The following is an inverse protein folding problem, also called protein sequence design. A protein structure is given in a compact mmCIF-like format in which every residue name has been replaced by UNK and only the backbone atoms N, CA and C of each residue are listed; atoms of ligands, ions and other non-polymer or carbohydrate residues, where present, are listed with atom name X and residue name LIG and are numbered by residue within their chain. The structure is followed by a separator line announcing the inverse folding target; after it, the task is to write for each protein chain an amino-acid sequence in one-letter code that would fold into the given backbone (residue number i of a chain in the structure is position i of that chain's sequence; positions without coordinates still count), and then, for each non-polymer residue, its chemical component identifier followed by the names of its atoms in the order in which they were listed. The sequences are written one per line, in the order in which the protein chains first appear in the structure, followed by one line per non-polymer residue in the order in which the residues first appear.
data_IF_646656642868
#
_entry.id   IF_646656642868
#
_cell.length_a   1.000
_cell.length_b   1.000
_cell.length_c   1.000
_cell.angle_alpha   90.00
_cell.angle_beta   90.00
_cell.angle_gamma   90.00
#
_symmetry.space_group_name_H-M   'P 1'
#
loop_
_entity.id
_entity.type
_entity.pdbx_description
1 polymer ?
#
# COMPACT_ATOMS: atom_id res chain seq x y z
N UNK A 1 5.35 62.79 45.29
CA UNK A 1 6.82 62.81 44.41
C UNK A 1 7.25 61.79 44.70
N UNK A 2 7.74 61.05 43.52
CA UNK A 2 9.07 59.99 43.39
C UNK A 2 8.71 58.72 43.46
N UNK A 3 8.02 58.08 42.22
CA UNK A 3 7.88 56.67 41.92
C UNK A 3 9.61 56.32 42.08
N UNK A 4 9.52 55.08 42.68
CA UNK A 4 10.74 54.09 42.55
C UNK A 4 10.34 52.84 41.97
N UNK A 5 10.78 51.82 40.89
CA UNK A 5 10.03 50.76 40.67
C UNK A 5 10.63 49.72 41.47
N UNK A 6 9.76 48.87 41.42
CA UNK A 6 10.13 47.27 42.12
C UNK A 6 10.78 46.81 40.76
N UNK A 7 12.40 46.03 41.08
CA UNK A 7 12.17 45.09 40.24
C UNK A 7 11.76 43.66 40.20
N UNK A 8 10.91 42.99 39.42
CA UNK A 8 11.03 42.04 39.63
C UNK A 8 12.07 40.83 39.65
N UNK A 9 12.05 39.97 40.71
CA UNK A 9 13.18 38.89 40.39
C UNK A 9 13.62 38.29 38.69
N UNK A 10 14.82 37.91 38.76
CA UNK A 10 15.21 37.48 37.35
C UNK A 10 15.10 36.00 37.19
N UNK A 11 14.33 35.12 36.64
CA UNK A 11 14.24 33.78 36.93
C UNK A 11 16.18 32.85 36.53
N UNK A 12 16.02 31.99 37.43
CA UNK A 12 17.42 31.46 37.43
C UNK A 12 17.96 31.48 36.01
N UNK A 13 18.78 30.78 35.53
CA UNK A 13 19.18 30.29 34.43
C UNK A 13 18.31 28.64 33.98
N UNK A 14 17.48 28.99 33.10
CA UNK A 14 17.45 27.30 32.95
C UNK A 14 17.98 26.61 32.10
N UNK A 15 18.95 25.82 33.17
CA UNK A 15 19.86 24.52 32.55
C UNK A 15 18.96 23.64 31.52
N UNK A 16 18.67 23.57 30.44
CA UNK A 16 18.50 22.82 29.68
C UNK A 16 19.36 21.83 30.24
N UNK A 17 18.87 20.37 30.63
CA UNK A 17 19.96 19.47 30.16
C UNK A 17 20.30 19.12 29.03
N UNK A 18 21.75 19.16 28.64
CA UNK A 18 22.54 18.52 27.92
C UNK A 18 21.72 17.85 26.74
N UNK A 19 21.64 18.30 25.19
CA UNK A 19 20.92 17.09 24.15
C UNK A 19 21.70 16.10 24.68
N UNK A 20 21.03 14.92 24.78
CA UNK A 20 22.26 13.77 24.87
C UNK A 20 22.38 13.33 22.71
N UNK A 21 23.77 13.62 22.91
CA UNK A 21 24.15 13.05 21.69
C UNK A 21 23.71 11.25 21.31
N UNK A 22 23.66 11.08 20.09
CA UNK A 22 23.31 9.61 19.83
C UNK A 22 24.11 9.30 20.08
N UNK A 23 23.92 7.90 20.53
CA UNK A 23 25.12 6.99 21.33
C UNK A 23 25.79 6.47 20.30
N UNK A 24 27.54 6.63 20.62
CA UNK A 24 28.40 6.58 19.43
C UNK A 24 28.62 4.79 19.97
N UNK A 25 29.78 4.40 19.12
CA UNK A 25 30.13 3.42 19.39
C UNK A 25 30.66 2.24 20.65
N UNK A 26 31.35 3.16 21.68
CA UNK A 26 31.83 3.05 23.07
C UNK A 26 30.39 3.20 23.87
N UNK A 27 29.13 3.96 23.42
CA UNK A 27 27.99 3.80 24.32
C UNK A 27 27.52 2.47 23.68
N UNK A 28 27.29 2.20 22.71
CA UNK A 28 26.25 0.84 22.29
C UNK A 28 27.57 -0.47 23.10
N UNK A 29 28.60 0.01 22.63
CA UNK A 29 30.07 -1.15 23.32
C UNK A 29 30.06 -1.34 25.07
N UNK A 30 29.60 -0.50 25.78
CA UNK A 30 29.89 0.08 26.85
C UNK A 30 28.37 -0.99 26.92
N UNK A 31 26.89 -0.40 26.69
CA UNK A 31 25.66 -0.95 27.26
C UNK A 31 25.35 -2.84 26.92
N UNK A 32 26.26 -2.82 26.04
CA UNK A 32 26.17 -4.07 25.58
C UNK A 32 27.15 -5.11 26.80
N UNK A 33 28.33 -4.41 27.05
CA UNK A 33 29.30 -4.98 27.95
C UNK A 33 28.39 -5.41 29.29
N UNK A 34 27.60 -4.49 29.75
CA UNK A 34 26.49 -4.90 31.18
C UNK A 34 26.04 -5.65 30.74
N UNK A 35 25.30 -6.00 29.74
CA UNK A 35 24.30 -7.03 29.10
C UNK A 35 25.11 -8.53 29.23
N UNK A 36 26.60 -8.44 28.45
CA UNK A 36 27.35 -9.80 28.77
C UNK A 36 28.52 -10.29 30.13
N UNK A 37 28.15 -9.53 30.75
CA UNK A 37 29.08 -9.63 31.65
C UNK A 37 28.90 -10.92 32.56
N UNK A 38 29.67 -12.30 32.42
CA UNK A 38 29.41 -12.90 32.96
C UNK A 38 29.01 -14.41 31.87
N UNK A 39 29.21 -13.84 30.61
CA UNK A 39 28.41 -15.07 29.33
C UNK A 39 29.99 -15.06 29.00
N UNK A 40 30.18 -16.84 28.43
CA UNK A 40 31.43 -17.51 28.03
C UNK A 40 31.17 -16.65 26.47
N UNK A 41 32.48 -16.17 25.79
CA UNK A 41 33.00 -15.59 25.08
C UNK A 41 32.19 -14.55 23.96
N UNK A 42 31.96 -13.57 24.49
CA UNK A 42 31.18 -12.56 23.69
C UNK A 42 32.64 -11.50 24.39
N UNK A 43 33.75 -11.88 22.88
CA UNK A 43 34.77 -11.02 22.45
C UNK A 43 34.86 -9.66 22.22
N UNK A 44 35.47 -8.27 22.59
CA UNK A 44 36.10 -7.53 21.90
C UNK A 44 35.89 -7.56 20.41
N UNK A 45 35.81 -8.60 19.65
CA UNK A 45 35.97 -9.23 18.40
C UNK A 45 34.45 -9.85 17.66
N UNK A 46 33.41 -9.76 18.77
CA UNK A 46 32.24 -10.54 18.48
C UNK A 46 31.64 -10.17 17.50
N UNK A 47 31.31 -11.02 16.24
CA UNK A 47 30.99 -10.25 15.40
C UNK A 47 29.02 -10.92 15.46
N UNK A 48 28.02 -9.71 15.14
CA UNK A 48 26.72 -10.53 14.68
C UNK A 48 26.52 -10.41 13.85
N UNK A 49 25.33 -11.69 13.20
CA UNK A 49 25.04 -11.95 11.94
C UNK A 49 23.75 -10.82 11.86
N UNK A 50 23.09 -10.80 12.77
CA UNK A 50 21.99 -10.06 12.87
C UNK A 50 21.75 -9.12 14.33
N UNK A 51 20.83 -7.80 14.06
CA UNK A 51 20.30 -6.99 15.18
C UNK A 51 19.15 -6.53 15.26
N UNK A 52 18.41 -6.64 16.05
CA UNK A 52 16.97 -6.42 16.64
C UNK A 52 17.12 -4.77 17.37
N UNK A 53 16.44 -4.41 16.79
CA UNK A 53 16.18 -2.94 17.54
C UNK A 53 14.42 -2.31 17.99
N UNK A 54 14.37 -2.56 19.31
CA UNK A 54 12.92 -2.02 19.62
C UNK A 54 12.78 -0.47 20.28
N UNK A 55 12.20 0.20 19.56
CA UNK A 55 12.08 1.62 19.90
C UNK A 55 10.92 1.93 20.51
N UNK A 56 10.81 2.60 21.67
CA UNK A 56 9.90 2.90 22.50
C UNK A 56 9.56 4.27 22.91
N UNK A 57 10.80 5.09 22.78
CA UNK A 57 11.38 6.69 23.58
C UNK A 57 11.91 7.52 22.52
N UNK A 58 12.09 7.30 21.13
CA UNK A 58 11.30 8.73 20.49
C UNK A 58 12.48 9.44 19.63
N UNK A 59 13.75 8.77 19.82
CA UNK A 59 14.86 9.99 19.12
C UNK A 59 14.88 9.27 17.60
N UNK A 60 15.32 9.29 16.66
CA UNK A 60 15.91 9.07 15.25
C UNK A 60 17.04 8.25 15.45
N UNK A 61 16.50 7.05 14.65
CA UNK A 61 18.04 5.80 14.83
C UNK A 61 18.91 6.05 13.26
N UNK A 62 20.61 6.50 13.28
CA UNK A 62 21.31 5.99 12.16
C UNK A 62 21.48 4.25 12.45
N UNK A 63 20.90 3.87 11.49
CA UNK A 63 21.04 2.65 10.88
C UNK A 63 22.49 1.88 10.36
N UNK A 64 23.22 2.77 10.09
CA UNK A 64 24.58 2.32 9.84
C UNK A 64 25.64 2.63 11.02
N UNK A 65 25.38 3.00 12.40
CA UNK A 65 26.18 3.09 13.23
C UNK A 65 25.50 1.40 14.08
N UNK A 66 24.41 0.63 13.62
CA UNK A 66 23.90 -0.43 14.01
C UNK A 66 24.48 -1.20 13.07
N UNK A 67 24.50 -1.04 11.80
CA UNK A 67 25.16 -2.48 10.69
C UNK A 67 26.46 -2.57 10.88
N UNK A 68 27.03 -1.08 11.34
CA UNK A 68 29.05 -1.61 11.78
C UNK A 68 29.28 -2.69 12.62
N UNK A 69 28.12 -3.16 13.34
CA UNK A 69 27.91 -4.41 14.41
C UNK A 69 28.00 -5.95 13.71
N UNK A 70 27.61 -5.64 12.77
CA UNK A 70 27.35 -6.85 11.52
C UNK A 70 28.18 -6.96 10.85
N UNK A 71 29.08 -8.17 10.77
CA UNK A 71 30.05 -8.76 9.39
C UNK A 71 29.66 -8.68 8.25
N UNK A 72 30.57 -8.09 7.17
CA UNK A 72 29.90 -7.88 5.96
C UNK A 72 30.22 -9.68 5.06
N UNK A 73 31.04 -10.29 5.90
CA UNK A 73 31.22 -11.31 5.11
C UNK A 73 30.20 -12.67 5.55
N UNK A 74 29.06 -13.39 5.37
CA UNK A 74 28.80 -14.21 5.78
C UNK A 74 29.52 -15.71 6.15
N UNK A 75 29.52 -16.00 7.06
CA UNK A 75 29.98 -16.87 7.86
C UNK A 75 29.48 -18.09 6.79
N UNK A 76 30.56 -18.96 6.57
CA UNK A 76 30.30 -19.96 5.76
C UNK A 76 29.78 -21.44 6.40
N UNK A 77 28.54 -21.55 6.21
CA UNK A 77 27.78 -22.25 7.11
C UNK A 77 26.33 -22.27 6.99
N UNK A 78 25.97 -23.25 7.73
CA UNK A 78 23.90 -23.21 6.70
C UNK A 78 23.27 -22.34 6.90
N UNK A 79 23.08 -21.59 6.42
CA UNK A 79 22.23 -20.25 7.12
C UNK A 79 20.96 -20.49 7.37
N UNK A 80 20.72 -20.49 8.17
CA UNK A 80 19.37 -20.13 9.19
C UNK A 80 19.74 -18.38 8.93
N UNK A 81 18.61 -18.28 7.79
CA UNK A 81 17.90 -16.68 7.36
C UNK A 81 18.06 -15.66 8.54
N UNK A 82 19.28 -15.25 8.36
CA UNK A 82 19.32 -13.64 9.34
C UNK A 82 19.40 -12.70 8.33
N UNK A 83 18.39 -11.94 8.12
CA UNK A 83 18.01 -10.51 7.82
C UNK A 83 18.61 -9.39 8.58
N UNK A 84 19.52 -8.40 8.15
CA UNK A 84 20.96 -7.91 8.48
C UNK A 84 20.50 -6.84 9.77
N UNK A 85 19.50 -5.83 9.46
CA UNK A 85 19.07 -5.01 10.34
C UNK A 85 17.37 -5.57 10.68
N UNK A 86 17.32 -5.39 12.00
CA UNK A 86 15.18 -5.72 11.98
C UNK A 86 15.48 -4.67 13.04
N UNK A 87 14.40 -3.73 12.84
CA UNK A 87 13.73 -2.71 13.42
C UNK A 87 11.91 -2.43 13.78
N UNK A 88 11.67 -2.84 15.21
CA UNK A 88 10.41 -2.77 15.22
C UNK A 88 10.12 -1.29 16.45
N UNK A 89 9.52 -0.64 15.49
CA UNK A 89 8.85 0.70 16.17
C UNK A 89 7.49 0.85 17.42
N UNK A 90 7.32 0.46 18.20
CA UNK A 90 6.43 -0.06 19.25
C UNK A 90 5.18 0.76 18.87
N UNK A 91 3.37 0.59 19.03
CA UNK A 91 2.37 1.57 19.08
C UNK A 91 2.61 2.59 19.73
N UNK A 92 3.06 2.68 20.41
CA UNK A 92 3.35 3.87 21.55
C UNK A 92 5.16 4.52 20.92
N UNK A 93 5.31 4.43 20.60
CA UNK A 93 6.39 4.80 20.11
C UNK A 93 6.54 6.03 19.04
N UNK A 94 7.13 6.99 19.40
CA UNK A 94 7.32 8.68 18.61
C UNK A 94 8.76 8.70 18.00
N UNK A 95 9.17 8.05 17.21
CA UNK A 95 10.74 8.29 16.87
C UNK A 95 10.55 10.15 15.99
N UNK A 96 11.53 10.38 16.31
CA UNK A 96 11.43 11.83 15.38
C UNK A 96 13.00 12.17 15.15
N UNK A 97 13.55 12.39 13.95
CA UNK A 97 14.81 12.71 13.58
C UNK A 97 14.90 14.11 13.05
N UNK A 98 16.04 14.51 13.70
CA UNK A 98 16.32 15.97 12.82
C UNK A 98 16.42 16.36 11.25
N UNK A 99 16.96 15.28 10.70
CA UNK A 99 16.74 15.49 9.20
C UNK A 99 15.90 14.44 8.43
N UNK A 100 16.31 13.05 8.68
CA UNK A 100 15.64 11.76 8.72
C UNK A 100 14.50 11.23 10.00
N UNK A 101 13.95 10.33 10.10
CA UNK A 101 13.23 9.49 10.78
C UNK A 101 14.04 8.44 11.48
N UNK A 102 14.25 7.39 10.32
CA UNK A 102 15.32 6.78 10.31
C UNK A 102 16.06 6.93 9.15
N UNK A 103 17.31 6.31 8.75
CA UNK A 103 18.49 6.72 7.84
C UNK A 103 19.12 5.95 7.85
N UNK A 104 19.29 4.34 6.78
CA UNK A 104 20.79 4.00 6.55
C UNK A 104 21.18 4.63 4.77
N UNK A 105 22.34 3.93 4.87
CA UNK A 105 23.76 4.27 3.75
C UNK A 105 23.40 3.10 3.00
N UNK A 106 22.83 1.94 3.54
CA UNK A 106 22.67 0.69 2.36
C UNK A 106 23.76 -0.63 2.79
N UNK A 107 24.28 -0.09 4.16
CA UNK A 107 25.44 -1.01 4.30
C UNK A 107 24.95 -2.55 4.20
N UNK A 108 23.70 -2.74 4.73
CA UNK A 108 23.29 -4.29 4.93
C UNK A 108 21.38 -4.05 4.88
N UNK A 109 20.75 -4.96 4.23
CA UNK A 109 19.23 -5.13 4.54
C UNK A 109 18.73 -4.51 5.56
N UNK A 110 17.33 -4.00 5.53
CA UNK A 110 16.56 -3.42 7.03
C UNK A 110 15.47 -3.79 6.70
N UNK A 111 15.02 -4.53 7.54
CA UNK A 111 13.79 -4.68 7.92
C UNK A 111 13.25 -4.05 8.72
N UNK A 112 12.05 -3.00 8.79
CA UNK A 112 11.49 -2.25 9.41
C UNK A 112 9.91 -2.71 9.56
N UNK A 113 9.14 -2.90 10.90
CA UNK A 113 7.81 -2.94 11.25
C UNK A 113 7.63 -1.72 12.18
N UNK A 114 6.96 -0.64 11.46
CA UNK A 114 6.02 0.18 12.34
C UNK A 114 4.74 0.28 12.29
N UNK A 115 4.50 0.43 13.83
CA UNK A 115 3.55 0.93 14.96
C UNK A 115 3.04 2.12 14.98
N UNK A 116 4.03 2.69 15.48
CA UNK A 116 4.21 4.38 15.91
C UNK A 116 3.96 4.99 15.47
N UNK A 117 4.43 6.10 15.33
CA UNK A 117 4.86 7.38 14.63
C UNK A 117 6.55 7.53 14.46
N UNK A 118 7.11 7.65 12.87
CA UNK A 118 8.13 8.06 12.52
C UNK A 118 8.27 9.35 12.02
N UNK A 119 9.21 9.98 12.02
CA UNK A 119 9.22 11.49 11.66
C UNK A 119 10.38 11.77 11.32
N UNK A 120 10.83 12.71 9.96
CA UNK A 120 12.11 13.14 9.19
C UNK A 120 11.35 14.35 9.80
N UNK A 121 12.15 15.71 10.77
CA UNK A 121 11.85 17.13 10.75
C UNK A 121 12.24 18.07 9.77
N UNK A 122 13.39 17.15 8.52
CA UNK A 122 13.82 18.18 7.63
C UNK A 122 14.07 17.82 6.30
N UNK A 123 13.27 16.28 5.90
CA UNK A 123 13.87 15.14 5.01
C UNK A 123 12.51 13.80 5.32
N UNK A 124 13.68 12.58 4.92
CA UNK A 124 12.01 11.77 4.61
C UNK A 124 11.63 11.17 6.31
N UNK A 125 10.63 10.44 6.54
CA UNK A 125 10.28 9.92 7.37
C UNK A 125 10.87 8.19 7.55
N UNK A 126 11.48 7.72 6.21
CA UNK A 126 12.52 7.04 6.31
C UNK A 126 13.02 7.03 5.08
N UNK A 127 14.68 6.70 5.17
CA UNK A 127 15.12 6.43 4.27
C UNK A 127 16.14 5.86 4.20
N UNK A 128 15.97 4.57 3.06
CA UNK A 128 16.71 3.57 2.84
C UNK A 128 17.78 3.66 1.52
N UNK A 129 19.04 4.57 1.59
CA UNK A 129 19.79 4.59 0.39
C UNK A 129 20.61 3.24 0.54
N UNK A 130 20.71 2.65 -1.10
CA UNK A 130 21.51 1.26 -1.00
C UNK A 130 21.09 0.86 -1.85
N UNK A 131 21.36 -0.50 -2.40
CA UNK A 131 21.34 -1.51 -3.86
C UNK A 131 20.69 -2.70 -2.45
N UNK A 132 20.44 -3.20 -1.29
CA UNK A 132 19.86 -3.87 -0.73
C UNK A 132 18.58 -4.26 -0.89
N UNK A 133 18.28 -5.53 -0.57
CA UNK A 133 16.30 -5.69 -0.83
C UNK A 133 15.88 -5.33 1.02
N UNK A 134 15.41 -4.53 0.63
CA UNK A 134 14.82 -3.68 1.96
C UNK A 134 13.25 -4.02 2.17
N UNK A 135 12.66 -4.36 3.50
CA UNK A 135 11.22 -4.79 3.48
C UNK A 135 10.71 -3.78 5.08
N UNK A 136 9.78 -2.88 4.69
CA UNK A 136 9.06 -1.90 5.10
C UNK A 136 7.53 -2.95 5.70
N UNK A 137 7.27 -2.91 6.86
CA UNK A 137 5.34 -2.95 7.11
C UNK A 137 5.27 -1.79 7.95
N UNK A 138 4.44 -1.45 7.45
CA UNK A 138 3.68 -0.06 8.33
C UNK A 138 2.26 -0.25 8.25
N UNK A 139 2.01 -0.42 9.80
CA UNK A 139 0.42 -0.29 10.43
C UNK A 139 0.18 0.91 11.43
N UNK A 140 1.43 2.17 11.35
CA UNK A 140 1.92 3.51 11.83
C UNK A 140 1.63 4.32 11.23
N UNK A 141 2.39 5.38 11.47
CA UNK A 141 2.74 6.85 10.73
C UNK A 141 3.83 6.95 9.94
N UNK A 142 4.69 6.88 9.12
CA UNK A 142 5.57 7.32 8.54
C UNK A 142 5.34 8.81 7.87
N UNK A 143 6.01 9.88 8.66
CA UNK A 143 5.63 11.10 8.01
C UNK A 143 7.29 12.01 7.92
N UNK A 144 7.28 13.02 6.20
CA UNK A 144 8.48 13.72 5.79
C UNK A 144 8.47 14.99 5.76
N UNK A 145 9.22 16.00 6.08
CA UNK A 145 8.58 17.04 5.95
C UNK A 145 9.15 17.80 4.66
N UNK A 146 9.39 16.51 3.70
CA UNK A 146 9.85 17.41 2.37
C UNK A 146 9.49 16.96 1.21
N UNK A 147 7.87 16.18 1.62
CA UNK A 147 6.85 15.97 0.75
C UNK A 147 7.36 14.23 0.51
N UNK A 148 8.26 13.72 0.78
CA UNK A 148 8.69 11.59 0.76
C UNK A 148 8.81 11.53 1.73
N UNK A 149 8.17 10.64 2.07
CA UNK A 149 7.55 10.07 3.75
C UNK A 149 8.17 8.71 3.50
N UNK A 150 8.84 8.02 2.61
CA UNK A 150 9.30 7.02 2.70
C UNK A 150 10.30 6.15 1.44
N UNK A 151 11.69 6.65 1.37
CA UNK A 151 12.56 6.08 0.48
C UNK A 151 12.88 5.25 0.52
N UNK A 152 12.93 4.08 -0.25
CA UNK A 152 13.47 2.84 -0.24
C UNK A 152 14.73 2.61 -1.03
N UNK A 153 14.96 3.44 -2.13
CA UNK A 153 16.67 3.84 -2.69
C UNK A 153 16.91 2.36 -3.70
N UNK A 154 17.39 1.41 -3.37
CA UNK A 154 17.65 0.28 -4.55
C UNK A 154 17.78 -0.50 -3.78
N UNK A 155 17.30 -1.81 -4.70
CA UNK A 155 17.23 -3.14 -4.33
C UNK A 155 15.52 -3.58 -4.88
N UNK A 156 15.11 -5.04 -4.62
CA UNK A 156 13.94 -5.61 -4.79
C UNK A 156 13.05 -5.32 -3.60
N UNK A 157 12.56 -4.05 -3.50
CA UNK A 157 12.05 -3.76 -1.70
C UNK A 157 10.50 -4.20 -1.82
N UNK A 158 10.13 -4.49 -0.86
CA UNK A 158 9.05 -4.89 -0.35
C UNK A 158 8.44 -4.14 0.37
N UNK A 159 7.63 -3.38 0.48
CA UNK A 159 6.59 -2.20 1.48
C UNK A 159 5.40 -3.47 1.67
N UNK A 160 4.81 -3.57 2.82
CA UNK A 160 3.41 -4.26 3.28
C UNK A 160 2.67 -3.06 3.88
N UNK A 161 1.63 -2.68 3.94
CA UNK A 161 0.78 -1.82 4.50
C UNK A 161 -0.02 -2.71 5.15
N UNK A 162 -0.49 -2.44 6.41
CA UNK A 162 -1.45 -2.82 7.11
C UNK A 162 -2.84 -1.57 7.68
N UNK A 163 -3.56 -1.78 8.34
CA UNK A 163 -4.38 -1.43 8.69
C UNK A 163 -4.17 0.01 9.90
N UNK A 164 -4.72 1.23 9.37
CA UNK A 164 -3.89 2.35 10.12
C UNK A 164 -2.41 2.38 9.61
N UNK A 165 -1.32 1.96 8.92
CA UNK A 165 -1.16 2.86 8.08
C UNK A 165 -0.90 4.03 7.30
N UNK A 166 -0.15 4.71 7.49
CA UNK A 166 -0.12 5.86 6.82
C UNK A 166 0.71 6.91 6.49
N UNK A 167 1.00 7.58 5.24
CA UNK A 167 2.14 8.18 5.07
C UNK A 167 2.02 9.60 4.60
N UNK A 168 2.62 10.66 5.13
CA UNK A 168 2.73 11.86 5.07
C UNK A 168 3.84 12.70 4.36
N UNK A 169 3.23 12.53 2.58
CA UNK A 169 4.33 12.02 1.50
C UNK A 169 4.45 11.19 0.81
N UNK A 170 5.35 11.17 -0.30
CA UNK A 170 5.49 10.15 -1.39
C UNK A 170 6.51 8.90 -0.68
N UNK A 171 5.71 7.57 -1.28
CA UNK A 171 6.47 6.50 -1.32
C UNK A 171 7.08 6.19 -2.34
N UNK A 172 8.24 6.10 -2.15
CA UNK A 172 9.18 6.07 -3.41
C UNK A 172 9.92 4.65 -3.37
N UNK A 173 9.76 3.67 -4.06
CA UNK A 173 10.52 2.47 -4.66
C UNK A 173 11.79 2.48 -4.78
N UNK A 174 12.39 3.56 -6.01
CA UNK A 174 13.21 3.58 -5.95
C UNK A 174 13.80 3.11 -7.29
N UNK A 175 14.95 2.40 -7.53
CA UNK A 175 15.58 1.15 -8.44
C UNK A 175 15.55 -0.55 -8.14
N UNK A 176 15.16 -0.81 -9.16
CA UNK A 176 15.25 -2.04 -8.93
C UNK A 176 13.81 -2.19 -8.80
N UNK A 177 12.90 -4.04 -8.54
CA UNK A 177 12.13 -4.21 -8.78
C UNK A 177 11.42 -4.35 -7.43
N UNK A 178 10.70 -3.35 -7.59
CA UNK A 178 9.52 -3.06 -5.80
C UNK A 178 8.09 -3.70 -5.99
N UNK A 179 7.68 -3.72 -4.79
CA UNK A 179 6.37 -4.42 -4.74
C UNK A 179 6.12 -4.06 -3.69
N UNK A 180 4.21 -3.19 -3.81
CA UNK A 180 3.57 -2.93 -2.93
C UNK A 180 2.83 -4.33 -2.21
N UNK A 181 2.19 -4.17 -0.87
CA UNK A 181 1.33 -5.58 -0.61
C UNK A 181 0.41 -4.80 0.50
N UNK A 182 -1.07 -4.67 -0.24
CA UNK A 182 -1.69 -4.13 0.87
C UNK A 182 -2.04 -6.17 1.46
N UNK A 183 -1.97 -5.59 2.80
CA UNK A 183 -2.60 -6.91 3.92
C UNK A 183 -3.23 -6.88 5.15
N UNK A 184 -4.23 -6.64 5.37
CA UNK A 184 -4.79 -6.33 6.29
C UNK A 184 -6.36 -6.78 6.33
N UNK A 185 -7.07 -7.86 7.00
CA UNK A 185 -8.33 -8.42 6.92
C UNK A 185 -9.51 -6.95 7.39
N UNK A 186 -8.72 -6.32 7.91
CA UNK A 186 -9.44 -4.90 8.34
C UNK A 186 -9.72 -3.92 7.04
N UNK A 187 -9.14 -4.00 6.15
CA UNK A 187 -8.84 -3.15 4.65
C UNK A 187 -8.13 -1.93 5.30
N UNK A 188 -8.14 -0.80 4.60
CA UNK A 188 -7.15 0.05 4.58
C UNK A 188 -7.30 1.04 3.61
N UNK A 189 -6.53 2.59 3.18
CA UNK A 189 -6.05 3.45 2.51
C UNK A 189 -4.89 3.40 1.97
N UNK A 190 -4.55 3.35 0.53
CA UNK A 190 -3.04 3.93 0.51
C UNK A 190 -3.15 4.78 -0.48
N UNK A 191 -2.00 5.47 -0.77
CA UNK A 191 -2.06 7.13 -1.23
C UNK A 191 -1.04 6.81 -2.53
N UNK A 192 -0.90 5.20 -2.50
CA UNK A 192 -0.09 5.31 -4.08
C UNK A 192 1.53 5.87 -3.96
N UNK A 193 2.29 5.27 -4.68
CA UNK A 193 3.95 4.94 -4.35
C UNK A 193 4.14 5.23 -6.27
N UNK A 194 5.70 5.83 -6.38
CA UNK A 194 6.54 5.61 -7.59
C UNK A 194 7.12 4.46 -7.26
N UNK A 195 7.80 4.09 -8.29
CA UNK A 195 8.87 3.25 -8.46
C UNK A 195 8.48 1.95 -7.69
N UNK A 196 7.19 1.23 -7.86
CA UNK A 196 6.77 0.39 -7.53
C UNK A 196 6.17 -0.94 -8.95
N UNK A 197 6.84 -1.65 -9.02
CA UNK A 197 6.66 -2.68 -10.48
C UNK A 197 5.52 -3.38 -10.19
N UNK A 198 4.97 -4.05 -8.81
CA UNK A 198 4.42 -4.77 -8.46
C UNK A 198 3.29 -4.44 -7.01
N UNK A 199 2.20 -4.39 -7.48
CA UNK A 199 0.91 -3.93 -6.41
C UNK A 199 0.12 -5.65 -6.21
N UNK A 200 0.21 -5.88 -5.09
CA UNK A 200 -0.46 -6.86 -4.81
C UNK A 200 -2.03 -6.65 -3.04
N UNK A 201 -3.14 -7.34 -3.83
CA UNK A 201 -3.99 -6.94 -2.73
C UNK A 201 -3.83 -8.52 -2.09
N UNK A 202 -3.20 -8.66 -0.63
CA UNK A 202 -3.40 -9.80 -0.56
C UNK A 202 -4.92 -10.10 0.80
N UNK A 203 -5.39 -9.08 1.71
CA UNK A 203 -6.39 -9.15 2.30
C UNK A 203 -7.74 -8.17 2.50
N UNK A 204 -8.38 -8.34 3.08
CA UNK A 204 -9.56 -7.29 3.43
C UNK A 204 -9.78 -6.52 2.15
N UNK A 205 -10.60 -5.14 2.79
CA UNK A 205 -10.88 -4.02 1.41
C UNK A 205 -10.03 -2.32 1.58
N UNK A 206 -9.06 -2.56 0.18
CA UNK A 206 -8.47 -1.44 -0.01
C UNK A 206 -8.95 -0.33 -1.10
N UNK A 207 -8.67 0.82 -0.33
CA UNK A 207 -8.76 1.84 -1.30
C UNK A 207 -7.66 2.78 -1.80
N UNK A 208 -7.40 2.64 -2.92
CA UNK A 208 -5.68 3.14 -3.50
C UNK A 208 -6.35 4.42 -4.16
N UNK A 209 -6.21 5.97 -3.58
CA UNK A 209 -6.52 6.86 -3.58
C UNK A 209 -5.11 7.91 -4.49
N UNK A 210 -4.09 7.36 -4.34
CA UNK A 210 -2.90 7.62 -5.42
C UNK A 210 -2.43 6.45 -6.59
N UNK A 211 -1.94 7.62 -7.23
CA UNK A 211 -1.61 6.37 -8.36
C UNK A 211 -0.19 5.67 -8.00
N UNK A 212 -0.23 4.16 -8.61
CA UNK A 212 0.56 3.01 -8.73
C UNK A 212 1.48 2.88 -10.58
N UNK A 213 1.67 4.16 -10.81
CA UNK A 213 1.94 4.23 -12.31
C UNK A 213 3.00 3.18 -12.93
N UNK A 214 3.87 3.32 -12.12
CA UNK A 214 5.12 1.89 -12.71
C UNK A 214 4.78 0.81 -11.98
N UNK A 215 3.33 0.27 -12.23
CA UNK A 215 2.95 -1.02 -11.94
C UNK A 215 3.14 -1.86 -13.37
N UNK A 216 3.73 -2.76 -12.95
CA UNK A 216 3.83 -3.70 -14.56
C UNK A 216 3.10 -4.96 -14.39
N UNK A 217 2.82 -5.48 -13.42
CA UNK A 217 1.91 -7.14 -12.60
C UNK A 217 1.27 -6.32 -11.53
N UNK A 218 -0.24 -7.01 -11.15
CA UNK A 218 -0.47 -6.98 -9.89
C UNK A 218 -1.40 -7.50 -9.80
N UNK A 219 -2.34 -8.30 -8.42
CA UNK A 219 -3.46 -9.21 -7.94
C UNK A 219 -4.50 -8.44 -6.60
N UNK A 220 -5.35 -8.80 -7.06
CA UNK A 220 -6.38 -8.60 -6.13
C UNK A 220 -6.23 -10.16 -5.87
N UNK A 221 -6.33 -10.70 -4.58
CA UNK A 221 -6.52 -11.90 -4.21
C UNK A 221 -7.50 -12.44 -3.62
N UNK A 222 -8.32 -13.44 -3.53
CA UNK A 222 -9.31 -14.32 -3.37
C UNK A 222 -9.52 -13.75 -1.90
N UNK A 223 -11.08 -12.84 -1.93
CA UNK A 223 -11.61 -12.16 -0.79
C UNK A 223 -10.82 -11.17 -0.28
N UNK A 224 -10.00 -10.63 -1.09
CA UNK A 224 -9.47 -9.28 -0.94
C UNK A 224 -10.24 -8.16 -1.86
N UNK A 225 -10.46 -6.95 -1.80
CA UNK A 225 -11.25 -6.07 -2.27
C UNK A 225 -10.10 -4.68 -2.63
N UNK A 226 -10.38 -4.36 -4.21
CA UNK A 226 -9.57 -3.22 -4.44
C UNK A 226 -10.54 -1.86 -4.89
N UNK A 227 -10.89 -1.01 -4.44
CA UNK A 227 -11.21 0.13 -4.91
C UNK A 227 -10.50 1.15 -5.37
N UNK A 228 -10.11 0.82 -6.84
CA UNK A 228 -9.29 1.81 -7.43
C UNK A 228 -10.10 3.49 -7.59
N UNK A 229 -9.06 4.39 -7.09
CA UNK A 229 -9.50 5.92 -7.16
C UNK A 229 -8.56 6.76 -8.39
N UNK A 230 -8.10 6.15 -8.46
CA UNK A 230 -6.34 6.46 -9.06
C UNK A 230 -6.24 5.78 -10.62
N UNK A 231 -4.59 5.68 -10.73
CA UNK A 231 -4.10 5.25 -12.13
C UNK A 231 -3.63 3.90 -11.59
N UNK A 232 -3.64 3.21 -11.95
CA UNK A 232 -2.52 2.02 -12.23
C UNK A 232 -2.13 1.47 -13.16
N UNK A 233 -0.58 1.50 -13.32
CA UNK A 233 0.15 0.83 -14.88
C UNK A 233 -0.34 -0.50 -14.63
N UNK A 234 0.38 -1.06 -16.43
CA UNK A 234 0.30 -2.33 -16.39
C UNK A 234 -0.94 -3.26 -16.35
N UNK A 235 -0.59 -4.87 -16.01
CA UNK A 235 -2.09 -5.64 -16.17
C UNK A 235 -1.99 -5.76 -14.58
N UNK A 236 -3.36 -5.97 -13.87
CA UNK A 236 -4.06 -6.04 -12.53
C UNK A 236 -4.50 -7.43 -13.26
N UNK A 237 -4.71 -8.27 -12.04
CA UNK A 237 -5.49 -10.09 -12.13
C UNK A 237 -6.43 -10.28 -10.83
N UNK A 238 -7.81 -10.35 -10.70
CA UNK A 238 -9.05 -10.29 -9.81
C UNK A 238 -9.04 -11.67 -9.97
N UNK A 239 -8.76 -12.09 -8.59
CA UNK A 239 -8.41 -13.79 -8.49
C UNK A 239 -10.26 -14.04 -8.28
N UNK A 240 -10.50 -15.77 -8.50
CA UNK A 240 -11.94 -15.96 -7.94
C UNK A 240 -11.91 -15.28 -6.62
N UNK A 241 -13.54 -14.91 -6.28
CA UNK A 241 -13.71 -14.09 -5.32
C UNK A 241 -13.20 -13.43 -4.74
N UNK A 242 -12.33 -12.69 -5.81
CA UNK A 242 -12.04 -11.16 -5.69
C UNK A 242 -12.61 -10.12 -6.09
N UNK A 243 -13.15 -9.05 -5.63
CA UNK A 243 -13.35 -7.64 -6.15
C UNK A 243 -12.30 -6.65 -6.53
N UNK A 244 -12.74 -6.11 -8.00
CA UNK A 244 -12.08 -4.88 -8.36
C UNK A 244 -13.25 -3.85 -8.34
N UNK A 245 -12.89 -2.50 -8.06
CA UNK A 245 -13.58 -1.35 -8.40
C UNK A 245 -12.75 -0.36 -8.74
N UNK A 246 -13.24 0.62 -9.63
CA UNK A 246 -13.10 2.05 -10.05
C UNK A 246 -12.14 2.29 -10.49
N UNK A 247 -11.39 3.42 -10.83
CA UNK A 247 -9.89 3.82 -11.80
C UNK A 247 -9.79 4.07 -12.98
N UNK A 248 -8.62 3.68 -13.33
CA UNK A 248 -7.80 3.75 -14.56
C UNK A 248 -6.90 2.76 -14.30
N UNK A 249 -7.25 1.83 -15.22
CA UNK A 249 -5.98 0.51 -14.90
C UNK A 249 -5.88 0.06 -16.38
N UNK A 250 -4.22 -0.46 -16.93
CA UNK A 250 -4.23 -0.58 -18.68
C UNK A 250 -4.77 -1.78 -19.12
N UNK A 251 -4.51 -2.82 -18.58
CA UNK A 251 -5.26 -4.24 -18.62
C UNK A 251 -5.63 -4.79 -17.54
N UNK A 252 -6.94 -5.61 -17.80
CA UNK A 252 -7.80 -5.82 -16.24
C UNK A 252 -7.96 -7.76 -16.79
N UNK A 253 -7.69 -8.49 -15.96
CA UNK A 253 -8.54 -10.06 -16.56
C UNK A 253 -9.16 -10.49 -15.06
N UNK A 254 -10.11 -10.78 -15.30
CA UNK A 254 -11.11 -10.48 -13.97
C UNK A 254 -11.56 -12.35 -13.98
N UNK A 255 -11.30 -12.95 -13.54
CA UNK A 255 -11.28 -14.36 -12.30
C UNK A 255 -12.70 -13.90 -11.55
N UNK A 256 -12.47 -13.09 -11.18
CA UNK A 256 -13.28 -12.48 -9.36
C UNK A 256 -14.76 -11.93 -10.29
N UNK A 257 -15.09 -10.52 -9.69
CA UNK A 257 -15.81 -9.61 -9.42
C UNK A 257 -15.12 -8.30 -9.97
N UNK A 258 -15.82 -7.83 -11.54
CA UNK A 258 -15.60 -6.02 -11.88
C UNK A 258 -16.70 -5.38 -11.10
N UNK A 259 -16.94 -4.32 -10.46
CA UNK A 259 -17.93 -3.46 -10.25
C UNK A 259 -18.00 -2.22 -10.15
N UNK A 260 -18.77 -2.07 -10.96
CA UNK A 260 -19.48 -0.81 -11.57
C UNK A 260 -19.35 0.16 -10.81
N UNK A 261 -19.53 0.12 -9.12
CA UNK A 261 -20.08 1.43 -8.59
C UNK A 261 -18.51 1.57 -7.30
N UNK A 262 -17.43 2.50 -7.61
CA UNK A 262 -17.52 3.09 -8.88
C UNK A 262 -16.83 2.53 -10.05
N UNK A 263 -17.03 3.36 -11.44
CA UNK A 263 -16.69 2.66 -12.86
C UNK A 263 -15.15 2.53 -13.20
N UNK A 264 -15.13 1.19 -13.69
CA UNK A 264 -13.80 1.56 -14.25
C UNK A 264 -13.61 1.82 -15.16
N UNK A 265 -12.58 2.37 -15.33
CA UNK A 265 -11.94 2.77 -16.97
C UNK A 265 -10.54 1.74 -17.29
N UNK A 266 -10.60 1.20 -18.69
CA UNK A 266 -9.54 -0.30 -18.85
C UNK A 266 -9.00 0.66 -20.02
N UNK A 267 -7.47 1.32 -20.15
CA UNK A 267 -7.08 1.63 -21.31
C UNK A 267 -6.74 0.74 -22.37
N UNK A 268 -6.38 -0.76 -22.22
CA UNK A 268 -6.19 -1.61 -23.31
C UNK A 268 -7.34 -2.39 -23.31
N UNK A 269 -6.97 -3.64 -23.08
CA UNK A 269 -8.03 -4.90 -23.47
C UNK A 269 -8.46 -5.30 -21.81
N UNK A 270 -10.19 -6.08 -21.77
CA UNK A 270 -10.37 -6.16 -20.56
C UNK A 270 -11.12 -7.91 -21.08
N UNK A 271 -10.28 -8.91 -19.78
CA UNK A 271 -10.68 -9.97 -20.10
C UNK A 271 -11.50 -10.28 -19.02
N UNK A 272 -13.59 -10.53 -18.86
CA UNK A 272 -13.45 -11.18 -18.15
C UNK A 272 -13.70 -13.10 -18.10
N UNK A 273 -12.75 -13.53 -17.21
CA UNK A 273 -13.32 -15.34 -17.61
C UNK A 273 -14.36 -15.99 -16.92
N UNK A 274 -14.33 -16.96 -17.14
CA UNK A 274 -15.19 -17.88 -17.03
C UNK A 274 -15.60 -18.10 -15.83
N UNK A 275 -17.09 -17.85 -15.90
CA UNK A 275 -17.60 -17.92 -14.22
C UNK A 275 -17.66 -15.73 -13.31
N UNK A 276 -16.84 -15.90 -13.87
CA UNK A 276 -16.33 -14.15 -13.19
C UNK A 276 -17.89 -13.66 -13.38
N UNK A 277 -18.09 -12.14 -13.08
CA UNK A 277 -19.18 -11.19 -12.68
C UNK A 277 -18.56 -9.79 -13.07
N UNK A 278 -19.49 -9.53 -14.06
CA UNK A 278 -19.53 -8.02 -14.02
C UNK A 278 -20.97 -7.18 -13.39
N UNK A 279 -20.71 -6.70 -12.11
CA UNK A 279 -21.49 -5.86 -11.61
C UNK A 279 -21.92 -4.32 -11.90
N UNK A 280 -22.91 -4.38 -12.28
CA UNK A 280 -23.65 -3.11 -13.00
C UNK A 280 -24.71 -2.08 -12.12
N UNK A 281 -24.51 -1.03 -12.04
CA UNK A 281 -24.80 0.16 -11.56
C UNK A 281 -25.33 1.08 -11.82
N UNK A 282 -25.64 1.24 -13.48
CA UNK A 282 -25.75 1.93 -13.96
C UNK A 282 -24.63 3.24 -14.89
N UNK A 283 -23.24 2.61 -14.47
CA UNK A 283 -22.26 3.68 -14.83
C UNK A 283 -21.39 2.93 -16.10
N UNK A 284 -21.56 3.23 -17.47
CA UNK A 284 -21.06 2.50 -18.63
C UNK A 284 -19.13 2.25 -17.94
N UNK A 285 -19.06 0.96 -18.68
CA UNK A 285 -17.11 0.36 -18.01
C UNK A 285 -16.62 1.01 -19.56
N UNK A 286 -15.50 1.36 -19.63
CA UNK A 286 -15.16 1.94 -20.64
C UNK A 286 -13.44 1.10 -21.11
N UNK A 287 -13.82 0.86 -22.46
CA UNK A 287 -12.37 0.05 -22.84
C UNK A 287 -11.69 0.49 -23.95
N UNK A 288 -10.79 0.51 -23.78
CA UNK A 288 -9.90 1.15 -24.86
C UNK A 288 -10.06 0.82 -25.97
N UNK A 289 -9.99 -0.74 -25.80
CA UNK A 289 -9.57 -1.79 -27.30
C UNK A 289 -10.49 -2.35 -26.65
N UNK A 290 -10.02 -4.08 -26.41
CA UNK A 290 -10.99 -5.07 -26.70
C UNK A 290 -11.48 -5.66 -24.90
N UNK A 291 -12.64 -5.99 -24.87
CA UNK A 291 -13.39 -6.25 -23.96
C UNK A 291 -13.72 -8.48 -24.41
N UNK A 292 -13.23 -8.97 -23.89
CA UNK A 292 -13.17 -10.39 -24.26
C UNK A 292 -14.32 -10.58 -22.95
N UNK A 293 -15.74 -11.17 -23.14
CA UNK A 293 -16.76 -11.66 -22.65
C UNK A 293 -16.89 -13.00 -21.79
N UNK A 294 -16.36 -13.88 -22.26
CA UNK A 294 -15.40 -15.65 -22.08
C UNK A 294 -16.80 -16.34 -21.56
N UNK A 295 -17.75 -15.84 -21.23
CA UNK A 295 -18.68 -16.66 -20.25
C UNK A 295 -18.98 -15.93 -19.13
N UNK A 296 -18.86 -14.91 -18.96
CA UNK A 296 -19.10 -14.13 -17.81
C UNK A 296 -20.68 -13.75 -17.31
N UNK A 297 -20.62 -13.81 -15.89
CA UNK A 297 -22.02 -13.57 -15.36
C UNK A 297 -22.14 -11.73 -15.67
N UNK A 298 -23.10 -11.54 -16.10
CA UNK A 298 -23.49 -10.04 -16.16
C UNK A 298 -24.84 -9.46 -14.84
N UNK A 299 -24.34 -9.19 -13.81
CA UNK A 299 -25.40 -8.59 -12.24
C UNK A 299 -25.77 -7.51 -12.69
N UNK A 300 -26.86 -7.11 -12.51
CA UNK A 300 -28.00 -5.98 -12.69
C UNK A 300 -28.11 -5.38 -11.50
N UNK A 301 -27.20 -4.63 -10.71
CA UNK A 301 -27.66 -4.75 -9.27
C UNK A 301 -28.30 -3.19 -9.46
N UNK A 302 -29.38 -2.44 -9.42
CA UNK A 302 -30.13 -1.15 -9.40
C UNK A 302 -30.70 -1.00 -8.00
N UNK A 303 -30.41 0.05 -7.59
CA UNK A 303 -31.02 0.46 -5.95
C UNK A 303 -32.35 1.02 -6.00
N UNK A 304 -33.08 1.55 -7.33
CA UNK A 304 -34.57 2.40 -7.60
C UNK A 304 -34.63 1.88 -9.03
N UNK A 305 -35.61 0.97 -8.86
CA UNK A 305 -36.34 0.00 -9.75
C UNK A 305 -36.93 1.57 -10.45
N UNK A 306 -37.31 2.60 -10.20
CA UNK A 306 -37.90 3.58 -10.74
C UNK A 306 -37.45 5.00 -11.33
N UNK A 307 -35.81 4.15 -10.96
CA UNK A 307 -34.68 4.76 -11.80
C UNK A 307 -35.15 5.72 -13.54
N UNK A 308 -35.42 6.86 -13.50
CA UNK A 308 -35.74 7.14 -15.15
C UNK A 308 -34.85 7.06 -16.11
N UNK A 309 -33.77 6.25 -15.95
CA UNK A 309 -32.29 6.02 -17.04
C UNK A 309 -33.17 4.42 -17.44
N UNK A 310 -33.58 3.91 -16.65
CA UNK A 310 -34.03 2.29 -17.32
C UNK A 310 -35.34 2.41 -18.20
N UNK A 311 -35.98 3.88 -18.44
CA UNK A 311 -36.79 4.13 -19.78
C UNK A 311 -36.04 3.92 -21.17
N UNK A 312 -34.96 4.07 -21.32
CA UNK A 312 -33.70 4.33 -21.84
C UNK A 312 -33.09 3.20 -22.18
N UNK A 313 -32.39 2.40 -23.46
CA UNK A 313 -31.32 1.67 -23.41
C UNK A 313 -30.23 2.32 -23.01
N UNK A 314 -29.22 1.66 -21.97
CA UNK A 314 -28.11 2.08 -21.44
C UNK A 314 -26.94 1.54 -22.09
N UNK A 315 -25.76 1.78 -21.88
CA UNK A 315 -24.53 1.14 -22.19
C UNK A 315 -24.33 0.66 -20.83
N UNK A 316 -23.60 -0.59 -21.26
CA UNK A 316 -22.82 -1.60 -20.27
C UNK A 316 -21.61 -1.55 -20.28
N UNK A 317 -20.93 -1.50 -21.51
CA UNK A 317 -19.42 -1.56 -22.39
C UNK A 317 -19.67 -0.90 -23.15
N UNK A 318 -18.77 0.24 -23.01
CA UNK A 318 -18.12 0.92 -24.25
C UNK A 318 -16.82 0.25 -25.02
N UNK A 319 -16.34 -0.03 -25.72
CA UNK A 319 -15.40 -0.66 -26.30
C UNK A 319 -14.71 -0.29 -27.55
N UNK A 320 -13.71 -0.71 -28.05
CA UNK A 320 -13.37 -0.58 -29.73
C UNK A 320 -13.94 -1.71 -30.53
N UNK A 321 -13.92 -3.20 -29.99
CA UNK A 321 -13.79 -4.78 -29.72
C UNK A 321 -14.80 -5.04 -28.94
N UNK A 322 -16.13 -5.57 -28.96
CA UNK A 322 -16.83 -7.08 -28.06
C UNK A 322 -16.30 -8.00 -28.77
N UNK A 323 -15.43 -9.10 -27.88
CA UNK A 323 -15.25 -10.02 -28.06
C UNK A 323 -16.32 -11.33 -27.13
N UNK A 324 -17.41 -12.27 -27.85
CA UNK A 324 -18.36 -13.17 -26.67
C UNK A 324 -18.95 -12.35 -26.71
N UNK A 325 -19.96 -13.11 -25.60
CA UNK A 325 -21.34 -12.72 -25.08
C UNK A 325 -21.16 -12.93 -23.44
N UNK A 326 -22.24 -12.12 -22.53
CA UNK A 326 -22.41 -12.98 -21.33
C UNK A 326 -23.16 -14.25 -21.18
N UNK A 327 -22.76 -15.32 -20.41
CA UNK A 327 -23.57 -16.82 -20.34
C UNK A 327 -24.85 -15.99 -20.04
N UNK A 328 -25.08 -15.41 -18.82
CA UNK A 328 -26.03 -15.38 -18.29
C UNK A 328 -26.24 -13.78 -17.39
N UNK A 329 -27.37 -13.69 -17.29
CA UNK A 329 -28.01 -12.21 -16.57
C UNK A 329 -28.55 -12.43 -15.42
N UNK A 330 -28.26 -11.36 -14.38
CA UNK A 330 -29.14 -11.65 -12.94
C UNK A 330 -29.39 -10.47 -12.72
N UNK A 331 -30.49 -9.98 -12.06
CA UNK A 331 -31.12 -8.90 -11.96
C UNK A 331 -31.64 -8.69 -10.49
N UNK A 332 -31.87 -7.58 -9.74
CA UNK A 332 -32.49 -7.52 -8.74
C UNK A 332 -33.78 -6.81 -8.86
N UNK A 333 -34.53 -6.38 -10.07
CA UNK A 333 -35.68 -6.17 -11.06
C UNK A 333 -36.20 -6.79 -10.49
N UNK A 334 -37.73 -6.47 -9.95
CA UNK A 334 -38.87 -7.30 -10.23
C UNK A 334 -39.92 -7.33 -11.17
N UNK A 335 -40.24 -6.04 -11.63
CA UNK A 335 -41.15 -5.22 -12.53
C UNK A 335 -40.69 -5.46 -14.19
N UNK A 336 -38.97 -5.70 -14.19
CA UNK A 336 -38.46 -5.16 -15.15
C UNK A 336 -37.64 -6.79 -15.35
N UNK A 337 -37.84 -7.21 -16.65
CA UNK A 337 -36.90 -8.03 -17.55
C UNK A 337 -35.67 -7.08 -18.33
N UNK A 338 -34.09 -7.42 -17.94
CA UNK A 338 -33.23 -7.09 -18.57
C UNK A 338 -33.48 -7.90 -20.28
N UNK A 339 -32.73 -6.93 -21.72
CA UNK A 339 -32.57 -7.81 -22.57
C UNK A 339 -31.34 -7.10 -23.27
N UNK A 340 -30.31 -7.64 -23.59
CA UNK A 340 -29.11 -7.71 -23.80
C UNK A 340 -28.83 -7.16 -25.69
N UNK A 341 -28.07 -6.00 -26.01
CA UNK A 341 -27.92 -5.83 -27.54
C UNK A 341 -26.72 -5.81 -27.46
N UNK A 342 -25.62 -6.31 -28.52
CA UNK A 342 -24.56 -6.35 -28.81
C UNK A 342 -23.97 -5.56 -30.43
N UNK A 343 -22.98 -4.57 -30.05
CA UNK A 343 -23.05 -4.33 -31.71
C UNK A 343 -21.17 -4.73 -31.29
N UNK A 344 -20.39 -4.27 -32.53
CA UNK A 344 -19.12 -4.47 -32.40
C UNK A 344 -18.19 -3.57 -31.38
N UNK A 345 -18.73 -2.56 -30.87
CA UNK A 345 -18.40 -1.81 -29.69
C UNK A 345 -19.15 -1.43 -28.86
N UNK A 346 -20.08 -1.50 -28.15
CA UNK A 346 -20.40 -2.01 -27.21
C UNK A 346 -21.95 -3.51 -26.84
N UNK A 347 -21.73 -2.82 -25.21
CA UNK A 347 -22.85 -3.37 -24.86
C UNK A 347 -24.20 -3.01 -24.41
N UNK A 348 -25.15 -3.22 -24.64
CA UNK A 348 -26.81 -2.65 -24.38
C UNK A 348 -27.44 -3.10 -23.32
N UNK A 349 -28.10 -2.43 -22.20
CA UNK A 349 -29.73 -3.56 -21.84
C UNK A 349 -30.28 -2.30 -22.12
N UNK A 350 -31.35 -3.23 -22.37
CA UNK A 350 -32.85 -2.45 -22.42
C UNK A 350 -33.77 -3.06 -21.35
N UNK A 351 -34.69 -2.50 -20.43
CA UNK A 351 -35.64 -2.80 -19.93
C UNK A 351 -37.06 -3.04 -20.01
N UNK A 352 -37.51 -4.42 -20.03
CA UNK A 352 -39.21 -4.38 -20.62
C UNK A 352 -39.91 -5.17 -19.40
N UNK A 353 -41.16 -4.32 -19.12
CA UNK A 353 -41.91 -4.38 -18.11
C UNK A 353 -42.12 -5.83 -18.06
N UNK A 354 -42.36 -6.59 -16.97
CA UNK A 354 -42.78 -7.99 -16.73
C UNK A 354 -44.58 -7.72 -17.10
N UNK A 355 -45.48 -8.42 -17.98
CA UNK A 355 -46.72 -8.74 -17.94
C UNK A 355 -47.26 -8.79 -16.46
N UNK A 356 -48.55 -8.01 -16.06
CA UNK A 356 -48.95 -8.28 -15.07
C UNK A 356 -49.41 -9.79 -14.60
N UNK A 357 -48.91 -10.41 -13.68
CA UNK A 357 -49.22 -11.82 -13.37
C UNK A 357 -50.84 -11.96 -13.26
N UNK A 358 -51.39 -12.16 -14.05
CA UNK A 358 -52.91 -12.33 -13.65
C UNK A 358 -52.97 -13.18 -12.54
N UNK A 359 -53.17 -12.64 -11.48
CA UNK A 359 -53.99 -13.40 -9.51
C UNK A 359 -55.67 -14.29 -10.12
#
# INVERSE_FOLDING_TARGET
MAQTTSQAPTPPPTHLPPRDAPANQNDIATALKGVFDGQPEVTTHARFSSVSITLNNGKGLDIDNAAKLISSTPPTGVATSLRGIEILNSATAKTVGEKNGLASSGLVPVWLENHGSITGKNGAGVKLDGQQDDEVINAGLIAGSQGLALDLGGGNDVLIVKNGGRFEGSVDGGSGTNQVILDDTQGGHFDGASQMQHLWVSSGTWTLTGAVAANQQGSVYSGATLINQSKIGGSMTVEPGATYSGGTVTNLDVAGTLQLDPAAHIENDLRMQKGSTLAFSLNPLKVGNTAHLDGATLSIQIDNENDPRLSQPLSIIDAKQIDGQFAGVTSNLKTLTPELTYSPGGVFVTFKRNEPTVA
#
